data_IF_603061858679
#
_entry.id   IF_603061858679
#
_cell.length_a   1.000
_cell.length_b   1.000
_cell.length_c   1.000
_cell.angle_alpha   90.00
_cell.angle_beta   90.00
_cell.angle_gamma   90.00
#
_symmetry.space_group_name_H-M   'P 1'
#
loop_
_entity.id
_entity.type
_entity.pdbx_description
1 polymer ?
#
# COMPACT_ATOMS: atom_id res chain seq x y z
N UNK A 1 -22.78 48.90 6.68
CA UNK A 1 -21.74 48.10 7.28
C UNK A 1 -21.77 46.62 7.56
N UNK A 2 -22.53 46.22 8.76
CA UNK A 2 -22.95 44.44 8.54
C UNK A 2 -22.99 43.62 8.22
N UNK A 3 -24.26 44.70 7.05
CA UNK A 3 -24.41 43.65 6.08
C UNK A 3 -23.53 43.42 4.66
N UNK A 4 -22.99 44.29 4.52
CA UNK A 4 -21.45 44.27 3.54
C UNK A 4 -20.53 43.35 4.15
N UNK A 5 -19.92 43.28 5.42
CA UNK A 5 -19.39 41.91 5.87
C UNK A 5 -19.81 40.56 5.77
N UNK A 6 -20.64 40.29 5.95
CA UNK A 6 -21.77 38.99 5.97
C UNK A 6 -21.44 39.00 4.46
N UNK A 7 -21.87 39.32 3.76
CA UNK A 7 -21.88 39.16 2.73
C UNK A 7 -20.44 39.00 1.77
N UNK A 8 -19.46 39.48 2.19
CA UNK A 8 -17.83 39.26 1.92
C UNK A 8 -17.76 38.11 2.39
N UNK A 9 -18.05 38.10 3.68
CA UNK A 9 -17.98 36.20 4.50
C UNK A 9 -18.49 35.02 3.89
N UNK A 10 -19.84 35.50 3.23
CA UNK A 10 -20.32 34.14 2.74
C UNK A 10 -19.18 34.23 1.09
N UNK A 11 -19.36 35.07 0.08
CA UNK A 11 -18.17 34.86 -1.08
C UNK A 11 -17.01 34.47 -0.64
N UNK A 12 -16.29 35.16 0.51
CA UNK A 12 -15.20 34.26 0.62
C UNK A 12 -15.22 32.96 0.77
N UNK A 13 -16.01 32.50 1.68
CA UNK A 13 -16.27 30.80 1.80
C UNK A 13 -16.59 30.30 1.01
N UNK A 14 -17.40 30.84 0.14
CA UNK A 14 -17.77 29.74 -0.96
C UNK A 14 -16.72 29.62 -2.20
N UNK A 15 -15.90 30.70 -2.34
CA UNK A 15 -14.12 30.88 -3.26
C UNK A 15 -13.93 29.65 -2.41
N UNK A 16 -13.76 29.97 -1.04
CA UNK A 16 -12.46 28.51 -0.80
C UNK A 16 -13.29 27.44 -0.63
N UNK A 17 -14.20 26.73 -0.82
CA UNK A 17 -15.34 25.89 -0.57
C UNK A 17 -14.83 25.19 -2.14
N UNK A 18 -15.14 26.14 -3.27
CA UNK A 18 -14.75 26.02 -4.78
C UNK A 18 -12.69 25.52 -4.84
N UNK A 19 -12.22 26.61 -4.90
CA UNK A 19 -11.05 26.00 -4.40
C UNK A 19 -10.65 24.67 -4.11
N UNK A 20 -10.95 24.59 -2.64
CA UNK A 20 -10.96 23.37 -2.36
C UNK A 20 -11.08 21.90 -3.45
N UNK A 21 -12.75 22.01 -3.78
CA UNK A 21 -12.83 20.88 -4.25
C UNK A 21 -12.36 20.73 -5.89
N UNK A 22 -11.88 21.84 -6.15
CA UNK A 22 -11.23 21.67 -7.27
C UNK A 22 -9.96 21.05 -7.07
N UNK A 23 -8.86 21.69 -6.09
CA UNK A 23 -7.69 20.99 -5.62
C UNK A 23 -8.09 19.21 -5.35
N UNK A 24 -9.32 18.71 -4.76
CA UNK A 24 -8.97 18.13 -4.20
C UNK A 24 -9.63 16.98 -5.66
N UNK A 25 -10.34 17.34 -6.29
CA UNK A 25 -10.62 16.55 -7.78
C UNK A 25 -8.86 16.57 -8.40
N UNK A 26 -8.28 17.54 -9.04
CA UNK A 26 -7.17 17.16 -9.56
C UNK A 26 -6.26 16.01 -8.73
N UNK A 27 -6.34 16.07 -7.31
CA UNK A 27 -5.64 15.23 -6.20
C UNK A 27 -6.18 13.90 -6.69
N UNK A 28 -7.47 13.53 -6.73
CA UNK A 28 -8.33 12.28 -7.25
C UNK A 28 -7.94 11.56 -8.77
N UNK A 29 -7.82 13.13 -9.26
CA UNK A 29 -7.47 12.11 -10.95
C UNK A 29 -6.12 11.72 -11.26
N UNK A 30 -4.92 12.40 -10.36
CA UNK A 30 -3.65 12.38 -10.05
C UNK A 30 -3.73 11.17 -9.96
N UNK A 31 -3.99 10.75 -8.76
CA UNK A 31 -3.69 9.30 -8.14
C UNK A 31 -4.91 8.15 -8.60
N UNK A 32 -6.16 8.10 -9.38
CA UNK A 32 -6.75 6.99 -9.76
C UNK A 32 -5.69 7.44 -11.16
N UNK A 33 -5.23 7.85 -12.37
CA UNK A 33 -4.31 7.69 -13.52
C UNK A 33 -2.99 7.04 -12.91
N UNK A 34 -2.88 7.32 -11.70
CA UNK A 34 -1.04 6.73 -11.47
C UNK A 34 -1.58 4.97 -10.86
N UNK A 35 -3.03 4.31 -10.64
CA UNK A 35 -3.32 3.38 -10.15
C UNK A 35 -3.83 3.03 -11.12
N UNK A 36 -4.56 3.00 -11.92
CA UNK A 36 -4.29 2.56 -13.19
C UNK A 36 -3.56 1.64 -14.07
N UNK A 37 -2.48 2.98 -14.16
CA UNK A 37 -0.62 2.57 -14.49
C UNK A 37 -0.67 1.38 -14.04
N UNK A 38 -0.28 1.34 -12.43
CA UNK A 38 0.29 0.12 -11.61
C UNK A 38 -0.88 -1.23 -12.05
N UNK A 39 -2.33 -0.94 -11.69
CA UNK A 39 -2.93 -2.19 -11.99
C UNK A 39 -2.88 -2.49 -14.01
N UNK A 40 -3.03 -1.90 -14.94
CA UNK A 40 -2.76 -2.71 -15.97
C UNK A 40 -1.27 -3.21 -16.32
N UNK A 41 -0.31 -2.49 -14.99
CA UNK A 41 1.25 -3.56 -15.39
C UNK A 41 1.08 -4.62 -14.83
N UNK A 42 -0.04 -4.76 -14.05
CA UNK A 42 -0.19 -6.20 -13.20
C UNK A 42 -0.87 -7.31 -14.05
N UNK A 43 -1.80 -6.89 -14.82
CA UNK A 43 -2.70 -8.10 -15.18
C UNK A 43 -2.82 -8.16 -16.71
N UNK A 44 -2.60 -9.16 -17.31
CA UNK A 44 -2.33 -9.62 -19.29
C UNK A 44 -3.89 -8.75 -19.67
N UNK A 45 -4.51 -9.01 -19.01
CA UNK A 45 -6.65 -8.54 -19.21
C UNK A 45 -6.52 -7.42 -17.98
N UNK A 46 -7.40 -6.72 -18.75
CA UNK A 46 -8.03 -5.40 -17.92
C UNK A 46 -8.42 -6.11 -17.08
N UNK A 47 -8.37 -5.43 -16.10
CA UNK A 47 -9.42 -5.70 -14.48
C UNK A 47 -9.69 -4.55 -14.21
N UNK A 48 -10.99 -4.64 -13.77
CA UNK A 48 -11.57 -3.44 -12.09
C UNK A 48 -10.04 -3.40 -11.31
N UNK A 49 -10.21 -1.80 -11.37
CA UNK A 49 -9.04 -1.00 -11.01
C UNK A 49 -9.42 -0.76 -9.55
N UNK A 50 -9.17 -0.69 -8.27
CA UNK A 50 -9.61 0.56 -7.62
C UNK A 50 -9.55 2.13 -7.52
N UNK A 51 -10.49 2.99 -7.11
CA UNK A 51 -10.69 4.09 -7.30
C UNK A 51 -10.86 4.19 -5.79
N UNK A 52 -10.22 5.69 -5.56
CA UNK A 52 -10.08 6.94 -4.48
C UNK A 52 -11.62 8.10 -5.20
N UNK A 53 -12.00 8.33 -4.46
CA UNK A 53 -13.47 9.72 -4.74
C UNK A 53 -13.33 10.19 -3.06
N UNK A 54 -12.82 11.60 -3.39
CA UNK A 54 -12.87 12.87 -2.19
C UNK A 54 -14.16 13.13 -1.98
N UNK A 55 -14.77 13.06 -1.09
CA UNK A 55 -16.48 14.11 -0.56
C UNK A 55 -15.94 15.21 -0.58
N UNK A 56 -15.36 14.93 0.88
CA UNK A 56 -15.02 16.36 0.89
C UNK A 56 -13.41 16.31 1.69
N UNK A 57 -13.21 17.31 2.54
CA UNK A 57 -11.30 17.50 2.46
C UNK A 57 -10.98 16.27 3.60
N UNK A 58 -12.16 15.99 4.28
CA UNK A 58 -11.72 14.78 5.48
C UNK A 58 -12.61 13.54 5.14
N UNK A 59 -12.98 13.56 3.67
CA UNK A 59 -13.93 12.24 3.47
C UNK A 59 -13.62 11.95 2.12
N UNK A 60 -13.35 10.57 2.03
CA UNK A 60 -13.31 9.72 0.90
C UNK A 60 -13.72 8.50 0.71
N UNK A 61 -13.98 7.93 -0.33
CA UNK A 61 -14.03 6.62 -0.74
C UNK A 61 -12.82 5.89 -1.16
N UNK A 62 -12.87 4.49 -1.06
CA UNK A 62 -12.30 3.54 -1.68
C UNK A 62 -12.51 2.36 -1.95
N UNK A 63 -12.50 2.18 -3.21
CA UNK A 63 -13.56 0.93 -3.45
C UNK A 63 -12.48 0.13 -4.59
N UNK A 64 -13.09 -0.60 -5.26
CA UNK A 64 -13.00 -1.53 -6.36
C UNK A 64 -14.28 -1.82 -6.51
N UNK A 65 -15.14 -0.93 -7.77
CA UNK A 65 -16.28 -0.67 -8.29
C UNK A 65 -17.30 -2.39 -8.63
N UNK A 66 -17.87 -2.63 -8.09
CA UNK A 66 -18.77 -4.57 -8.51
C UNK A 66 -17.92 -5.55 -7.95
N UNK A 67 -16.74 -5.24 -7.00
CA UNK A 67 -15.78 -6.38 -6.80
C UNK A 67 -15.86 -6.77 -5.37
N UNK A 68 -15.74 -7.36 -4.69
CA UNK A 68 -15.75 -7.90 -3.26
C UNK A 68 -15.19 -8.79 -2.80
N UNK A 69 -13.90 -8.87 -3.70
CA UNK A 69 -13.02 -9.67 -3.84
C UNK A 69 -11.72 -9.91 -3.15
N UNK A 70 -11.65 -10.73 -2.03
CA UNK A 70 -10.49 -10.60 -0.84
C UNK A 70 -9.23 -10.04 -1.92
N UNK A 71 -8.90 -11.13 -2.73
CA UNK A 71 -7.81 -11.04 -3.50
C UNK A 71 -7.46 -9.08 -4.77
N UNK A 72 -8.72 -8.47 -5.03
CA UNK A 72 -8.95 -7.63 -5.53
C UNK A 72 -8.86 -6.28 -4.36
N UNK A 73 -9.27 -6.18 -3.07
CA UNK A 73 -9.14 -5.96 -2.10
C UNK A 73 -7.81 -5.22 -2.00
N UNK A 74 -7.01 -6.43 -1.55
CA UNK A 74 -5.65 -6.64 -0.95
C UNK A 74 -5.08 -5.86 -2.13
N UNK A 75 -4.97 -6.59 -3.68
CA UNK A 75 -4.18 -5.90 -4.58
C UNK A 75 -4.59 -4.00 -4.97
N UNK A 76 -5.75 -3.53 -4.43
CA UNK A 76 -6.16 -2.13 -4.24
C UNK A 76 -5.20 -1.53 -3.00
N UNK A 77 -5.23 -2.17 -2.23
CA UNK A 77 -4.61 -1.34 -1.14
C UNK A 77 -2.83 -1.31 -1.37
N UNK A 78 -1.94 -2.29 -2.01
CA UNK A 78 -1.34 -2.35 -2.64
C UNK A 78 -0.89 -1.49 -3.71
N UNK A 79 -1.52 -1.19 -4.28
CA UNK A 79 -1.75 -0.20 -5.52
C UNK A 79 -1.92 0.80 -4.95
N UNK A 80 -2.66 1.32 -4.06
CA UNK A 80 -2.67 2.88 -3.57
C UNK A 80 -1.73 3.34 -2.65
N UNK A 81 -1.31 2.25 -2.24
CA UNK A 81 0.24 2.87 -1.06
C UNK A 81 1.00 3.17 -2.00
N UNK A 82 1.63 2.29 -2.94
CA UNK A 82 2.49 2.19 -4.09
C UNK A 82 2.49 3.94 -4.73
N UNK A 83 1.01 4.14 -5.22
CA UNK A 83 1.06 5.44 -6.09
C UNK A 83 1.09 6.70 -4.48
N UNK A 84 0.86 6.44 -3.39
CA UNK A 84 0.74 7.58 -2.39
C UNK A 84 2.76 7.56 -2.34
N UNK A 85 3.29 6.38 -2.17
CA UNK A 85 4.53 6.64 -2.21
C UNK A 85 5.38 7.22 -2.76
N UNK A 86 5.04 7.21 -4.47
CA UNK A 86 5.61 7.50 -5.59
C UNK A 86 5.50 9.03 -5.86
N UNK A 87 4.20 9.25 -5.35
CA UNK A 87 3.69 10.58 -5.38
C UNK A 87 3.58 11.78 -4.47
N UNK A 88 4.54 11.54 -2.97
CA UNK A 88 4.30 12.37 -1.99
C UNK A 88 5.73 12.18 -1.69
N UNK A 89 6.24 13.19 -0.49
CA UNK A 89 7.84 12.97 0.39
C UNK A 89 7.58 11.53 1.04
N UNK A 90 6.59 11.25 1.49
CA UNK A 90 7.18 9.69 2.20
C UNK A 90 8.15 9.05 1.88
N UNK A 91 9.16 8.86 2.73
CA UNK A 91 10.44 7.54 2.39
C UNK A 91 9.93 6.43 2.34
N UNK A 92 9.30 5.65 3.01
CA UNK A 92 9.38 5.06 3.10
C UNK A 92 7.64 4.41 3.36
N UNK A 93 7.44 2.71 3.25
CA UNK A 93 6.57 1.81 2.96
C UNK A 93 6.84 0.50 3.53
N UNK A 94 5.66 0.17 4.34
CA UNK A 94 6.28 -1.35 4.88
C UNK A 94 4.20 -2.29 4.59
N UNK A 95 5.27 -3.66 4.25
CA UNK A 95 4.01 -4.21 3.63
C UNK A 95 3.78 -5.64 4.70
N UNK A 96 3.12 -6.46 4.99
CA UNK A 96 2.77 -7.36 5.90
C UNK A 96 3.03 -8.88 4.79
N UNK A 97 3.21 -10.06 4.98
CA UNK A 97 2.89 -11.17 4.12
C UNK A 97 1.60 -11.61 4.01
N UNK A 98 0.72 -10.66 4.98
CA UNK A 98 -0.96 -10.98 4.41
C UNK A 98 -1.52 -10.73 3.43
N UNK A 99 -1.11 -9.68 3.09
CA UNK A 99 -1.13 -9.07 1.87
C UNK A 99 -1.20 -9.70 0.52
N UNK A 100 0.00 -10.70 0.40
CA UNK A 100 0.14 -11.00 -0.61
C UNK A 100 -0.31 -12.76 -0.69
N UNK A 101 -1.07 -13.03 0.48
CA UNK A 101 -2.09 -14.41 0.96
C UNK A 101 -2.84 -14.46 0.02
N UNK A 102 -3.27 -13.42 -0.53
CA UNK A 102 -4.83 -14.12 -1.61
C UNK A 102 -4.52 -13.76 -3.22
N UNK A 103 -2.93 -12.84 -3.30
CA UNK A 103 -3.31 -12.49 -4.98
C UNK A 103 -2.61 -13.49 -5.38
N UNK A 104 -3.00 -13.58 -6.65
CA UNK A 104 -2.34 -14.90 -7.95
C UNK A 104 -0.88 -14.25 -7.85
N UNK A 105 -0.07 -15.39 -8.17
CA UNK A 105 1.55 -15.44 -8.39
C UNK A 105 1.67 -14.55 -9.21
N UNK A 106 1.64 -14.52 -10.47
CA UNK A 106 1.68 -13.37 -11.74
C UNK A 106 1.14 -11.34 -10.91
N UNK A 107 0.64 -11.36 -10.33
CA UNK A 107 0.17 -10.00 -9.69
C UNK A 107 1.23 -10.16 -8.40
N UNK A 108 1.55 -10.87 -7.88
CA UNK A 108 2.54 -10.93 -6.56
C UNK A 108 3.87 -10.90 -7.41
N UNK A 109 4.76 -11.36 -8.41
CA UNK A 109 5.38 -11.36 -8.90
C UNK A 109 5.93 -9.70 -9.63
N UNK A 110 4.69 -9.42 -9.89
CA UNK A 110 4.63 -7.63 -10.62
C UNK A 110 5.00 -7.02 -9.39
N UNK A 111 3.93 -7.47 -8.43
CA UNK A 111 4.36 -6.10 -6.79
C UNK A 111 5.83 -5.85 -6.67
N UNK A 112 6.34 -7.25 -6.70
CA UNK A 112 8.09 -7.34 -6.43
C UNK A 112 8.55 -6.66 -7.15
N UNK A 113 8.43 -6.65 -8.13
CA UNK A 113 9.29 -6.08 -9.35
C UNK A 113 9.27 -4.80 -9.45
N UNK A 114 7.57 -4.27 -9.13
CA UNK A 114 7.91 -3.00 -8.94
C UNK A 114 8.31 -2.15 -7.96
N UNK A 115 8.64 -3.07 -6.31
CA UNK A 115 9.33 -2.75 -5.20
C UNK A 115 10.52 -2.50 -5.77
N UNK A 116 11.60 -3.38 -6.53
CA UNK A 116 12.69 -3.90 -7.16
C UNK A 116 12.92 -2.05 -7.80
N UNK A 117 12.06 -1.86 -8.43
CA UNK A 117 11.93 -0.54 -9.29
C UNK A 117 12.27 0.78 -8.64
N UNK A 118 11.62 0.95 -7.60
CA UNK A 118 11.32 1.97 -6.30
C UNK A 118 12.86 2.45 -5.97
N UNK A 119 13.78 2.85 -6.90
CA UNK A 119 15.17 2.39 -6.04
C UNK A 119 15.24 3.98 -5.48
N UNK A 120 14.46 4.96 -5.23
CA UNK A 120 14.28 6.29 -4.31
C UNK A 120 14.00 6.26 -2.93
N UNK A 121 13.03 5.17 -2.88
CA UNK A 121 12.03 5.11 -2.02
C UNK A 121 12.50 3.69 -1.23
N UNK A 122 12.42 4.26 0.07
CA UNK A 122 12.32 2.26 0.66
C UNK A 122 11.07 1.55 0.56
N UNK A 123 10.83 -0.14 0.86
CA UNK A 123 9.93 -0.43 0.44
C UNK A 123 10.42 -1.69 1.38
N UNK A 124 10.14 -1.72 2.91
CA UNK A 124 10.23 -3.00 3.66
C UNK A 124 8.68 -4.00 3.44
N UNK A 125 9.53 -4.93 3.82
CA UNK A 125 8.34 -6.35 3.58
C UNK A 125 8.59 -7.49 4.02
N UNK A 126 7.86 -7.66 4.69
CA UNK A 126 7.90 -9.14 5.82
C UNK A 126 7.10 -10.01 4.72
N UNK A 127 8.14 -11.38 4.20
CA UNK A 127 7.78 -11.55 2.67
C UNK A 127 7.73 -13.44 3.55
N UNK A 128 7.05 -14.46 3.32
CA UNK A 128 6.98 -16.08 4.00
C UNK A 128 7.20 -16.76 2.90
N UNK A 129 6.50 -16.81 2.02
CA UNK A 129 6.58 -17.39 0.57
C UNK A 129 7.70 -17.59 -0.48
N UNK A 130 8.50 -17.60 0.29
CA UNK A 130 10.29 -17.32 -0.59
C UNK A 130 10.51 -18.39 -1.82
N UNK A 131 10.15 -19.69 -0.97
CA UNK A 131 10.43 -21.10 -1.98
C UNK A 131 9.49 -21.33 -2.49
N UNK A 132 8.17 -20.80 -2.81
CA UNK A 132 7.13 -21.15 -4.00
C UNK A 132 7.19 -19.99 -4.73
N UNK A 133 8.00 -19.02 -5.05
CA UNK A 133 8.32 -17.81 -5.75
C UNK A 133 9.06 -18.12 -7.19
N UNK A 134 8.81 -17.54 -8.41
CA UNK A 134 9.30 -17.87 -9.56
C UNK A 134 10.82 -17.54 -9.26
N UNK A 135 11.77 -17.92 -10.22
CA UNK A 135 13.45 -17.77 -9.79
C UNK A 135 13.64 -16.30 -10.33
N UNK A 136 13.45 -15.46 -10.84
CA UNK A 136 13.50 -14.12 -11.26
C UNK A 136 13.22 -13.22 -9.62
N UNK A 137 11.67 -13.30 -9.03
CA UNK A 137 11.30 -12.86 -7.83
C UNK A 137 12.23 -13.36 -6.38
N UNK A 138 12.29 -14.96 -6.77
CA UNK A 138 13.40 -14.87 -5.66
C UNK A 138 14.14 -14.71 -5.82
N UNK A 139 15.17 -14.00 -7.02
CA UNK A 139 16.45 -13.29 -6.87
C UNK A 139 16.33 -11.90 -6.33
N UNK A 140 15.19 -11.72 -6.53
CA UNK A 140 15.10 -10.78 -6.02
C UNK A 140 14.60 -9.99 -4.61
N UNK A 141 14.18 -11.41 -4.20
CA UNK A 141 13.85 -11.20 -2.88
C UNK A 141 15.29 -11.85 -2.24
N UNK A 142 15.75 -12.53 -2.33
CA UNK A 142 17.63 -12.67 -1.79
C UNK A 142 18.28 -11.65 -1.79
N UNK A 143 18.55 -11.22 -3.39
CA UNK A 143 19.35 -9.70 -3.35
C UNK A 143 19.30 -8.21 -2.31
N UNK A 144 17.70 -8.57 -1.73
CA UNK A 144 17.06 -7.33 -1.03
C UNK A 144 17.22 -8.23 0.51
N UNK A 145 17.39 -9.06 0.74
CA UNK A 145 16.79 -9.40 2.25
C UNK A 145 18.06 -9.35 3.66
N UNK A 146 17.36 -8.66 4.14
CA UNK A 146 17.98 -8.00 5.21
C UNK A 146 18.26 -8.59 6.69
N UNK A 147 16.92 -9.50 7.03
CA UNK A 147 17.18 -10.47 8.28
C UNK A 147 16.02 -11.67 7.24
N UNK A 148 16.66 -12.90 7.71
CA UNK A 148 16.47 -14.35 7.52
C UNK A 148 15.87 -15.01 8.43
N UNK A 149 14.29 -15.10 8.93
CA UNK A 149 13.50 -15.72 10.36
C UNK A 149 13.64 -17.12 10.17
N UNK A 150 13.89 -17.53 10.66
CA UNK A 150 13.88 -19.22 10.41
C UNK A 150 13.49 -20.39 11.89
N UNK A 151 13.39 -21.52 12.05
CA UNK A 151 13.16 -21.90 13.01
C UNK A 151 14.56 -22.35 14.11
N UNK A 152 14.33 -23.09 15.29
CA UNK A 152 15.04 -23.64 15.87
C UNK A 152 16.29 -22.49 16.59
N UNK A 153 15.92 -21.73 16.88
CA UNK A 153 16.97 -20.69 17.58
C UNK A 153 17.26 -19.47 16.63
N UNK A 154 16.95 -19.42 15.44
CA UNK A 154 17.32 -18.10 14.35
C UNK A 154 15.16 -17.79 14.18
N UNK A 155 14.53 -17.24 15.40
CA UNK A 155 13.47 -16.71 15.29
C UNK A 155 13.97 -15.18 16.12
N UNK A 156 12.85 -14.37 16.03
CA UNK A 156 13.13 -13.18 15.97
C UNK A 156 13.97 -12.59 17.56
N UNK A 157 13.53 -13.52 18.57
CA UNK A 157 14.18 -13.58 19.81
C UNK A 157 14.90 -14.83 19.98
N UNK A 158 15.56 -15.10 19.56
CA UNK A 158 16.63 -16.43 19.21
C UNK A 158 15.28 -17.73 20.22
N UNK A 159 14.00 -17.59 20.18
CA UNK A 159 13.53 -18.98 21.10
C UNK A 159 12.15 -19.08 20.22
N UNK A 160 11.75 -20.18 20.17
CA UNK A 160 10.17 -20.74 19.39
C UNK A 160 9.32 -20.01 20.72
N UNK A 161 8.39 -19.42 20.06
CA UNK A 161 7.49 -19.17 20.38
C UNK A 161 6.17 -20.04 20.87
N UNK A 162 5.55 -21.38 20.55
CA UNK A 162 5.48 -22.25 20.88
C UNK A 162 6.01 -22.92 22.19
N UNK A 163 7.17 -22.74 22.28
CA UNK A 163 7.57 -23.51 23.80
C UNK A 163 6.97 -23.27 25.48
N UNK A 164 6.53 -23.80 25.99
CA UNK A 164 6.38 -23.17 27.54
C UNK A 164 7.96 -22.64 28.16
N UNK A 165 7.96 -21.59 28.53
CA UNK A 165 9.28 -20.98 29.17
C UNK A 165 9.35 -21.88 30.46
N UNK A 166 10.05 -22.72 30.47
CA UNK A 166 10.49 -23.57 32.24
C UNK A 166 11.08 -22.40 32.80
N UNK A 167 10.82 -21.86 33.30
CA UNK A 167 11.14 -20.90 34.42
C UNK A 167 12.10 -21.43 34.84
N UNK A 168 12.74 -22.56 34.87
CA UNK A 168 14.16 -22.89 35.99
C UNK A 168 15.39 -23.15 34.62
N UNK A 169 15.29 -22.64 33.71
CA UNK A 169 16.43 -22.22 32.94
C UNK A 169 17.67 -21.18 33.24
N UNK A 170 16.96 -20.33 33.63
CA UNK A 170 17.34 -18.24 34.23
C UNK A 170 17.76 -18.42 35.69
N UNK A 171 18.39 -19.35 36.27
CA UNK A 171 19.30 -19.33 37.50
C UNK A 171 20.30 -20.37 36.93
N UNK A 172 21.79 -20.17 36.00
CA UNK A 172 23.04 -19.42 36.56
C UNK A 172 23.95 -18.79 35.87
#
# INVERSE_FOLDING_TARGET
MQKSLQEAKAESNENLRQATKNILREIENKLNTKMKGINDSLFSTPRKMPHIQFRKYDSHKFETPDDTGTGSNFNGMVVYDLVILQSTALPALAHDSLLFKNLEKDVEDGIIRIYDSCKSKQIFTAYDKQDDCRPATKKILEENEVICLLNDGNELYGRSWNKEVNENEDEL
#
